data_IF_526299470569
#
_entry.id   IF_526299470569
#
_cell.length_a   1.000
_cell.length_b   1.000
_cell.length_c   1.000
_cell.angle_alpha   90.00
_cell.angle_beta   90.00
_cell.angle_gamma   90.00
#
_symmetry.space_group_name_H-M   'P 1'
#
loop_
_entity.id
_entity.type
_entity.pdbx_description
1 polymer ?
#
# COMPACT_ATOMS: atom_id res chain seq x y z
N UNK A 1 23.85 -9.22 10.67
CA UNK A 1 22.75 -10.21 9.96
C UNK A 1 22.25 -9.41 8.89
N UNK A 2 22.10 -9.34 7.68
CA UNK A 2 20.91 -8.53 7.01
C UNK A 2 19.89 -9.18 6.55
N UNK A 3 19.25 -8.63 7.28
CA UNK A 3 17.36 -8.79 7.52
C UNK A 3 17.26 -8.60 5.78
N UNK A 4 15.90 -10.19 5.41
CA UNK A 4 15.32 -10.01 4.14
C UNK A 4 14.65 -8.67 3.96
N UNK A 5 14.78 -7.93 2.62
CA UNK A 5 13.48 -6.58 3.20
C UNK A 5 12.28 -7.25 2.57
N UNK A 6 11.40 -6.44 3.54
CA UNK A 6 10.21 -6.83 3.50
C UNK A 6 8.84 -5.63 2.22
N UNK A 7 8.35 -6.85 1.69
CA UNK A 7 7.90 -5.78 0.13
C UNK A 7 6.38 -6.23 0.83
N UNK A 8 5.64 -4.85 0.52
CA UNK A 8 4.18 -5.20 0.26
C UNK A 8 3.52 -4.94 -0.90
N UNK A 9 3.06 -5.68 -1.79
CA UNK A 9 1.97 -5.71 -2.94
C UNK A 9 1.04 -5.32 -2.14
N UNK A 10 0.72 -3.90 -2.47
CA UNK A 10 -0.50 -3.23 -2.24
C UNK A 10 -1.81 -3.37 -3.34
N UNK A 11 -2.97 -3.41 -3.22
CA UNK A 11 -4.10 -3.99 -3.62
C UNK A 11 -4.70 -2.36 -3.95
N UNK A 12 -4.99 -1.80 -4.66
CA UNK A 12 -5.13 -0.42 -5.18
C UNK A 12 -6.91 -0.40 -5.25
N UNK A 13 -8.06 -1.16 -5.23
CA UNK A 13 -8.66 -1.10 -5.23
C UNK A 13 -10.23 -2.26 -4.49
N UNK A 14 -10.99 -1.63 -3.96
CA UNK A 14 -11.77 -2.19 -3.14
C UNK A 14 -13.00 -3.27 -3.69
N UNK A 15 -13.01 -2.92 -5.14
CA UNK A 15 -14.72 -3.40 -5.74
C UNK A 15 -14.25 -4.57 -5.65
N UNK A 16 -15.44 -5.45 -5.48
CA UNK A 16 -16.14 -6.70 -5.41
C UNK A 16 -15.76 -7.56 -6.46
N UNK A 17 -15.26 -8.47 -7.04
CA UNK A 17 -14.46 -9.16 -7.73
C UNK A 17 -13.95 -8.27 -8.58
N UNK A 18 -13.02 -7.77 -8.33
CA UNK A 18 -11.61 -7.16 -9.22
C UNK A 18 -10.51 -8.21 -9.10
N UNK A 19 -9.84 -7.63 -10.91
CA UNK A 19 -9.10 -9.10 -11.22
C UNK A 19 -7.67 -8.69 -10.35
N UNK A 20 -7.72 -7.34 -9.93
CA UNK A 20 -6.30 -7.80 -8.93
C UNK A 20 -6.06 -8.85 -7.69
N UNK A 21 -7.42 -9.69 -7.37
CA UNK A 21 -6.75 -10.58 -6.54
C UNK A 21 -5.97 -12.06 -7.35
N UNK A 22 -6.87 -11.77 -8.63
CA UNK A 22 -5.64 -12.83 -9.11
C UNK A 22 -4.39 -12.38 -9.69
N UNK A 23 -4.24 -10.82 -10.33
CA UNK A 23 -2.98 -10.42 -10.47
C UNK A 23 -1.72 -10.54 -9.07
N UNK A 24 -2.38 -10.10 -7.73
CA UNK A 24 -1.64 -9.59 -6.91
C UNK A 24 -1.40 -11.20 -6.32
N UNK A 25 -2.39 -12.12 -6.62
CA UNK A 25 -2.24 -13.30 -5.75
C UNK A 25 -0.79 -14.41 -6.67
N UNK A 26 -0.50 -13.95 -7.87
CA UNK A 26 0.04 -14.22 -8.87
C UNK A 26 1.10 -14.14 -8.31
N UNK A 27 1.69 -12.42 -8.35
CA UNK A 27 2.75 -12.13 -8.07
C UNK A 27 3.59 -12.29 -6.52
N UNK A 28 2.24 -12.61 -5.34
CA UNK A 28 2.62 -12.92 -4.33
C UNK A 28 3.31 -14.42 -4.79
N UNK A 29 3.13 -15.24 -5.33
CA UNK A 29 3.13 -17.07 -6.03
C UNK A 29 4.45 -16.64 -6.23
N UNK A 30 4.96 -15.65 -7.37
CA UNK A 30 6.56 -15.77 -7.64
C UNK A 30 7.52 -15.11 -6.67
N UNK A 31 7.21 -14.31 -5.49
CA UNK A 31 7.91 -13.69 -4.81
C UNK A 31 8.44 -15.46 -3.46
N UNK A 32 7.48 -16.48 -3.78
CA UNK A 32 8.11 -17.74 -2.54
C UNK A 32 9.06 -18.58 -3.56
N UNK A 33 9.77 -18.21 -4.76
CA UNK A 33 10.30 -18.67 -5.42
C UNK A 33 12.05 -18.18 -5.03
N UNK A 34 12.11 -16.65 -4.37
CA UNK A 34 12.90 -15.81 -4.06
C UNK A 34 13.21 -16.54 -2.23
N UNK A 35 14.17 -16.37 -1.91
CA UNK A 35 15.10 -16.30 -0.76
C UNK A 35 15.71 -15.11 -0.58
N UNK A 36 15.84 -13.92 -1.21
CA UNK A 36 16.32 -12.68 -0.68
C UNK A 36 15.38 -11.62 -0.68
N UNK A 37 14.29 -11.93 -0.35
CA UNK A 37 13.21 -10.88 -0.08
C UNK A 37 11.81 -11.59 0.99
N UNK A 38 11.07 -10.91 1.17
CA UNK A 38 9.80 -11.33 2.08
C UNK A 38 8.68 -10.30 1.77
N UNK A 39 7.61 -11.15 1.18
CA UNK A 39 6.23 -10.38 0.34
C UNK A 39 5.19 -10.77 0.99
N UNK A 40 4.22 -9.66 1.20
CA UNK A 40 3.19 -9.80 1.63
C UNK A 40 1.93 -9.27 0.82
N UNK A 41 0.40 -9.47 0.78
CA UNK A 41 -0.60 -9.01 0.21
C UNK A 41 -1.05 -7.85 1.02
N UNK A 42 -0.77 -6.39 0.96
CA UNK A 42 -1.49 -5.58 1.70
C UNK A 42 -2.73 -4.68 0.91
N UNK A 43 -3.95 -5.43 1.92
CA UNK A 43 -5.40 -5.39 1.00
C UNK A 43 -6.14 -3.65 1.41
N UNK A 44 -6.09 -2.50 0.11
CA UNK A 44 -6.94 -1.69 1.36
C UNK A 44 -8.50 -1.87 1.36
N UNK A 45 -9.19 -3.14 1.40
CA UNK A 45 -10.20 -3.57 2.11
C UNK A 45 -10.30 -3.70 3.35
N UNK A 46 -8.62 -3.97 3.73
CA UNK A 46 -8.68 -4.11 5.15
C UNK A 46 -7.72 -2.79 5.66
N UNK A 47 -8.51 -1.95 5.36
CA UNK A 47 -8.12 -0.39 5.38
C UNK A 47 -9.06 0.99 5.47
N UNK A 48 -10.18 0.70 6.26
CA UNK A 48 -11.60 1.36 5.94
C UNK A 48 -11.03 3.16 6.15
N UNK A 49 -10.32 3.46 5.40
CA UNK A 49 -9.59 5.05 5.66
C UNK A 49 -10.61 5.87 5.52
N UNK A 50 -10.63 7.01 6.72
CA UNK A 50 -11.37 8.46 6.47
C UNK A 50 -11.37 8.96 4.81
N UNK A 51 -11.87 9.56 4.34
CA UNK A 51 -11.50 10.72 2.97
C UNK A 51 -10.43 11.66 4.06
N UNK A 52 -9.01 11.78 3.21
CA UNK A 52 -7.75 13.03 3.73
C UNK A 52 -8.82 14.38 4.32
N UNK A 53 -8.86 14.55 5.59
CA UNK A 53 -9.21 15.50 5.89
C UNK A 53 -7.89 16.09 7.03
N UNK A 54 -6.84 16.06 7.16
CA UNK A 54 -6.18 16.02 8.38
C UNK A 54 -5.48 17.80 8.50
N UNK A 55 -4.95 18.03 9.75
CA UNK A 55 -5.21 19.80 10.17
C UNK A 55 -3.76 20.12 9.76
N UNK A 56 -2.81 18.97 8.71
CA UNK A 56 -1.87 19.70 8.48
C UNK A 56 -0.83 18.60 7.82
N UNK A 57 0.10 19.03 7.40
CA UNK A 57 1.28 18.03 6.84
C UNK A 57 0.95 17.13 7.26
N UNK A 58 1.01 15.71 6.70
CA UNK A 58 1.73 14.64 7.81
C UNK A 58 3.26 14.31 7.88
N UNK A 59 3.93 15.26 7.70
CA UNK A 59 5.48 15.42 7.61
C UNK A 59 5.78 15.90 9.20
N UNK A 60 5.21 17.14 9.09
CA UNK A 60 4.81 17.81 10.14
C UNK A 60 3.96 18.01 11.58
N UNK A 61 2.68 17.14 11.48
CA UNK A 61 1.77 17.20 11.90
C UNK A 61 0.99 15.67 12.28
N UNK A 62 1.43 15.09 12.93
CA UNK A 62 0.90 13.43 12.78
C UNK A 62 -0.65 13.40 12.81
N UNK A 63 -1.25 12.10 12.08
CA UNK A 63 -2.56 12.25 12.39
C UNK A 63 -3.37 12.23 13.68
N UNK A 64 -4.08 12.27 14.12
CA UNK A 64 -4.64 11.99 14.92
C UNK A 64 -6.29 10.96 14.90
N UNK A 65 -6.79 10.69 13.66
CA UNK A 65 -7.48 9.54 13.39
C UNK A 65 -6.73 8.35 13.07
N UNK A 66 -7.43 7.19 14.19
CA UNK A 66 -7.20 5.76 14.93
C UNK A 66 -6.69 4.93 13.12
N UNK A 67 -7.95 5.17 12.04
CA UNK A 67 -7.29 4.25 11.15
C UNK A 67 -6.15 4.65 10.27
N UNK A 68 -5.97 6.01 9.82
CA UNK A 68 -4.77 6.59 9.06
C UNK A 68 -3.75 5.83 9.92
N UNK A 69 -3.56 5.89 11.51
CA UNK A 69 -2.49 5.77 11.94
C UNK A 69 -2.22 3.74 11.94
N UNK A 70 -3.36 3.33 12.31
CA UNK A 70 -3.04 2.25 11.62
C UNK A 70 -2.21 1.65 10.48
N UNK A 71 -2.87 2.71 9.43
CA UNK A 71 -2.67 2.38 7.95
C UNK A 71 -0.96 2.64 8.18
N UNK A 72 -0.62 3.85 8.43
CA UNK A 72 0.99 4.33 8.39
C UNK A 72 1.71 3.33 9.78
N UNK A 73 1.16 2.60 10.36
CA UNK A 73 1.50 1.75 10.99
C UNK A 73 1.89 0.18 10.66
N UNK A 74 1.24 -0.31 9.58
CA UNK A 74 0.97 -1.21 8.63
C UNK A 74 2.42 -0.78 7.78
N UNK A 75 2.27 0.17 7.18
CA UNK A 75 3.04 0.77 5.77
C UNK A 75 4.56 0.82 6.66
N UNK A 76 4.72 0.90 7.67
CA UNK A 76 6.06 1.32 8.37
C UNK A 76 6.98 -0.13 8.83
N UNK A 77 6.13 -1.46 8.11
CA UNK A 77 6.55 -2.42 8.10
C UNK A 77 7.23 -3.16 7.11
N UNK A 78 7.38 -2.56 5.88
CA UNK A 78 7.80 -2.72 4.53
C UNK A 78 8.65 -1.64 4.00
N UNK A 79 9.79 -2.34 3.59
CA UNK A 79 10.98 -1.95 3.02
C UNK A 79 10.99 -0.88 1.37
N UNK A 80 9.32 -1.35 0.78
CA UNK A 80 9.28 -1.10 -0.32
C UNK A 80 7.81 -1.67 -0.90
N UNK A 81 7.43 -1.28 -1.71
CA UNK A 81 6.33 -1.36 -2.66
C UNK A 81 5.77 -2.17 -4.05
N UNK A 82 5.17 -3.14 -3.99
CA UNK A 82 4.23 -2.82 -5.59
C UNK A 82 2.80 -2.67 -5.21
N UNK A 83 2.41 -1.69 -5.97
CA UNK A 83 0.82 -1.12 -6.46
C UNK A 83 0.77 -1.98 -7.46
N UNK A 84 0.02 -2.63 -7.28
CA UNK A 84 -1.79 -2.87 -8.27
C UNK A 84 -2.51 -2.05 -8.25
N UNK A 85 -2.62 -1.43 -9.56
CA UNK A 85 -3.25 -0.02 -9.54
C UNK A 85 -4.51 -0.41 -10.89
N UNK A 86 -5.49 -0.57 -10.37
CA UNK A 86 -6.45 -0.45 -11.14
C UNK A 86 -7.04 0.76 -12.26
N UNK A 87 -7.17 0.94 -12.84
CA UNK A 87 -7.73 2.17 -13.55
C UNK A 87 -9.47 2.04 -13.89
N UNK A 88 -9.86 3.42 -13.25
CA UNK A 88 -11.30 3.94 -13.21
C UNK A 88 -11.20 5.09 -14.02
N UNK A 89 -12.05 5.34 -14.68
CA UNK A 89 -12.36 6.42 -16.02
C UNK A 89 -10.70 7.30 -15.60
N UNK A 90 -9.68 6.27 -16.52
CA UNK A 90 -8.21 6.82 -16.67
C UNK A 90 -7.43 7.15 -15.96
N UNK A 91 -7.77 7.00 -14.70
CA UNK A 91 -7.06 7.55 -13.42
C UNK A 91 -7.15 6.03 -12.37
N UNK A 92 -5.49 6.13 -11.55
CA UNK A 92 -6.26 5.45 -10.27
C UNK A 92 -7.11 5.33 -9.96
N UNK A 93 -7.35 4.33 -8.86
CA UNK A 93 -8.70 4.63 -8.01
C UNK A 93 -8.85 5.87 -7.31
N UNK A 94 -9.45 6.49 -6.52
CA UNK A 94 -9.88 6.92 -5.44
C UNK A 94 -9.35 6.63 -3.84
N UNK A 95 -9.45 5.59 -3.95
CA UNK A 95 -8.94 4.92 -2.62
C UNK A 95 -7.51 4.20 -2.40
N UNK A 96 -7.29 4.44 -3.12
CA UNK A 96 -5.62 4.13 -3.63
C UNK A 96 -4.85 5.80 -3.34
N UNK A 97 -5.43 6.77 -3.88
CA UNK A 97 -4.63 8.00 -4.05
C UNK A 97 -5.07 8.30 -2.41
N UNK A 98 -6.55 8.24 -2.03
CA UNK A 98 -6.91 8.19 -0.56
C UNK A 98 -5.15 7.95 0.42
N UNK A 99 -5.27 6.45 -0.11
CA UNK A 99 -4.62 5.85 1.01
C UNK A 99 -2.67 6.25 0.71
N UNK A 100 -2.53 6.82 -0.01
CA UNK A 100 -1.17 7.77 -0.39
C UNK A 100 -1.23 8.45 0.27
N UNK A 101 -2.14 9.81 0.39
CA UNK A 101 -2.39 10.92 0.84
C UNK A 101 -2.40 11.09 2.21
N UNK A 102 -2.89 9.63 3.25
CA UNK A 102 -3.11 9.07 4.54
C UNK A 102 -1.22 9.07 5.10
N UNK A 103 -0.12 8.80 4.33
CA UNK A 103 0.82 8.76 4.90
C UNK A 103 2.05 9.62 3.89
N UNK A 104 3.32 9.67 4.80
CA UNK A 104 4.08 10.58 4.09
C UNK A 104 5.18 10.15 4.73
N UNK A 105 5.86 9.85 6.26
CA UNK A 105 7.38 9.43 6.56
C UNK A 105 7.49 8.24 5.94
N UNK A 106 6.25 7.37 6.10
CA UNK A 106 6.74 5.76 5.75
C UNK A 106 7.05 5.70 4.15
N UNK A 107 6.62 6.02 3.35
CA UNK A 107 6.87 6.53 1.75
C UNK A 107 8.66 6.49 1.76
N UNK A 108 9.00 7.39 2.47
CA UNK A 108 10.72 8.09 2.42
C UNK A 108 11.59 7.36 2.00
N UNK A 109 12.19 7.61 0.95
CA UNK A 109 13.34 6.41 0.63
C UNK A 109 12.86 5.22 0.76
N UNK A 110 11.66 4.72 0.27
CA UNK A 110 11.82 3.36 -0.13
C UNK A 110 11.77 3.20 -1.75
N UNK A 111 12.04 1.65 -2.18
CA UNK A 111 11.91 1.97 -3.57
C UNK A 111 10.43 1.60 -4.01
N UNK A 112 9.80 1.98 -4.84
CA UNK A 112 8.48 1.10 -5.24
C UNK A 112 8.59 0.99 -6.94
N UNK A 113 7.52 0.22 -7.37
CA UNK A 113 6.67 0.07 -8.71
C UNK A 113 5.51 0.45 -8.32
N UNK A 114 4.62 -0.07 -10.18
CA UNK A 114 3.32 -0.05 -10.00
C UNK A 114 3.17 -0.85 -11.40
N UNK A 115 2.20 -1.38 -11.39
CA UNK A 115 1.28 -2.90 -12.36
C UNK A 115 0.03 -1.93 -12.65
N UNK A 116 -0.37 -1.56 -13.74
CA UNK A 116 -1.51 -1.79 -13.84
C UNK A 116 -2.43 -2.71 -15.36
#
# INVERSE_FOLDING_TARGET
MTTKPRIAIVIGSTRPGRYADKAAGWMLKQTKARDDIEAELLDLRNHPLPFFDEKGPLALMPSENAEALRWQEALARYDGFVFVVAEYNHSVTGVLKNALDQAYKQWGRKPFTAIG
#
